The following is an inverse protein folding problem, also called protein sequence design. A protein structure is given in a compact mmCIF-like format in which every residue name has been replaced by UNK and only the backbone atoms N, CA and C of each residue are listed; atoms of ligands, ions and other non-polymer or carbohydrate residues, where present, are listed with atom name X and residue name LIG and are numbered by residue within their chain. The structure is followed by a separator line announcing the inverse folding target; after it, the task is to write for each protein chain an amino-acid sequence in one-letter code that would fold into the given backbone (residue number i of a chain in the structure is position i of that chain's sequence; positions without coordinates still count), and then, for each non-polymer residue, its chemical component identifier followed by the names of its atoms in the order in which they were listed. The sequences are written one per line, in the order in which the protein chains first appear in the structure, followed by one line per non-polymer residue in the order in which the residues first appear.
data_IF_157625769366
#
_entry.id   IF_157625769366
#
_cell.length_a   1.000
_cell.length_b   1.000
_cell.length_c   1.000
_cell.angle_alpha   90.00
_cell.angle_beta   90.00
_cell.angle_gamma   90.00
#
_symmetry.space_group_name_H-M   'P 1'
#
loop_
_entity.id
_entity.type
_entity.pdbx_description
1 polymer ?
#
# COMPACT_ATOMS: atom_id res chain seq x y z
N UNK A 1 -46.62 -3.60 11.43
CA UNK A 1 -45.35 -2.98 11.07
C UNK A 1 -44.23 -3.49 9.93
N UNK A 2 -44.68 -3.45 8.45
CA UNK A 2 -43.54 -3.88 7.85
C UNK A 2 -41.87 -3.32 8.36
N UNK A 3 -41.04 -3.99 8.43
CA UNK A 3 -39.39 -3.32 8.77
C UNK A 3 -39.47 -2.17 7.41
N UNK A 4 -39.50 -1.57 6.67
CA UNK A 4 -38.99 -1.00 5.33
C UNK A 4 -37.09 -0.98 5.29
N UNK A 5 -36.75 -1.94 4.64
CA UNK A 5 -35.73 -1.65 4.97
C UNK A 5 -35.33 -0.40 3.74
N UNK A 6 -34.63 0.49 4.41
CA UNK A 6 -34.08 1.30 3.76
C UNK A 6 -33.00 1.16 3.01
N UNK A 7 -32.70 0.50 2.41
CA UNK A 7 -31.42 0.19 1.19
C UNK A 7 -31.10 1.71 2.00
N UNK A 8 -29.55 1.91 1.61
CA UNK A 8 -29.10 3.19 1.81
C UNK A 8 -28.44 3.70 0.17
N UNK A 9 -29.62 4.31 -0.81
CA UNK A 9 -29.41 4.27 -2.02
C UNK A 9 -27.95 5.33 -1.75
N UNK A 10 -27.57 6.51 -0.92
CA UNK A 10 -26.68 6.99 -1.12
C UNK A 10 -25.22 5.87 -0.81
N UNK A 11 -25.19 5.26 -0.07
CA UNK A 11 -23.91 4.13 -0.22
C UNK A 11 -23.64 3.62 -1.79
N UNK A 12 -24.93 2.63 -2.01
CA UNK A 12 -24.97 2.46 -3.28
C UNK A 12 -24.29 3.16 -4.11
N UNK A 13 -24.97 4.16 -5.09
CA UNK A 13 -24.75 5.36 -5.42
C UNK A 13 -22.86 5.54 -5.26
N UNK A 14 -22.42 6.13 -4.72
CA UNK A 14 -21.01 6.17 -3.95
C UNK A 14 -20.14 4.86 -4.87
N UNK A 15 -20.77 4.09 -4.12
CA UNK A 15 -19.98 2.53 -4.67
C UNK A 15 -19.62 2.71 -6.28
N UNK A 16 -21.12 2.26 -6.69
CA UNK A 16 -21.33 1.65 -7.89
C UNK A 16 -20.77 2.94 -9.13
N UNK A 17 -20.51 4.11 -8.49
CA UNK A 17 -19.93 5.45 -9.40
C UNK A 17 -18.45 5.07 -9.75
N UNK A 18 -18.00 4.99 -8.16
CA UNK A 18 -16.49 4.87 -8.02
C UNK A 18 -15.91 3.44 -8.76
N UNK A 19 -16.65 2.50 -8.33
CA UNK A 19 -16.42 1.47 -8.96
C UNK A 19 -16.70 1.49 -10.85
N UNK A 20 -17.14 2.03 -10.85
CA UNK A 20 -17.62 2.36 -12.53
C UNK A 20 -16.43 2.81 -13.04
N UNK A 21 -15.72 4.41 -12.29
CA UNK A 21 -14.53 4.84 -12.92
C UNK A 21 -13.17 4.03 -12.49
N UNK A 22 -13.25 3.16 -11.91
CA UNK A 22 -12.12 2.71 -11.50
C UNK A 22 -11.71 1.35 -11.96
N UNK A 23 -13.19 0.53 -12.54
CA UNK A 23 -13.01 -0.58 -13.47
C UNK A 23 -12.58 0.01 -14.99
N UNK A 24 -12.94 0.92 -15.66
CA UNK A 24 -12.17 1.79 -16.52
C UNK A 24 -11.20 2.43 -16.67
N UNK A 25 -10.25 2.32 -15.45
CA UNK A 25 -9.21 2.95 -14.86
C UNK A 25 -9.02 4.30 -15.62
N UNK A 26 -10.09 5.21 -14.90
CA UNK A 26 -10.49 6.49 -15.03
C UNK A 26 -10.12 6.95 -13.72
N UNK A 27 -8.71 6.48 -13.25
CA UNK A 27 -8.08 7.17 -11.99
C UNK A 27 -8.65 8.09 -11.50
N UNK A 28 -8.20 9.15 -12.37
CA UNK A 28 -8.13 10.43 -12.27
C UNK A 28 -10.18 11.10 -11.73
N UNK A 29 -10.78 10.06 -12.34
CA UNK A 29 -12.50 10.23 -11.97
C UNK A 29 -12.58 9.63 -10.61
N UNK A 30 -11.85 8.56 -10.69
CA UNK A 30 -12.29 7.54 -9.45
C UNK A 30 -11.42 8.29 -8.24
N UNK A 31 -10.62 8.96 -8.22
CA UNK A 31 -9.86 9.74 -7.32
C UNK A 31 -10.90 11.27 -6.57
N UNK A 32 -11.42 12.20 -8.07
CA UNK A 32 -12.45 12.76 -7.60
C UNK A 32 -13.67 12.21 -6.28
N UNK A 33 -13.62 11.18 -6.82
CA UNK A 33 -14.54 10.75 -5.33
C UNK A 33 -14.22 10.31 -3.80
N UNK A 34 -13.01 10.83 -3.28
CA UNK A 34 -12.11 10.75 -2.06
C UNK A 34 -12.98 11.22 -1.41
N UNK A 35 -13.42 12.52 -1.37
CA UNK A 35 -14.15 13.48 0.14
C UNK A 35 -15.49 12.47 0.18
N UNK A 36 -16.35 12.28 -1.28
CA UNK A 36 -17.86 11.42 -0.77
C UNK A 36 -17.27 10.37 -0.07
N UNK A 37 -16.66 9.37 -0.41
CA UNK A 37 -16.14 8.01 0.05
C UNK A 37 -15.35 8.24 1.26
N UNK A 38 -14.79 9.68 1.91
CA UNK A 38 -13.85 9.28 3.24
C UNK A 38 -14.99 9.56 4.24
N UNK A 39 -16.00 10.99 3.65
CA UNK A 39 -17.07 11.35 4.84
C UNK A 39 -17.84 10.35 5.03
N UNK A 40 -18.26 9.23 4.12
CA UNK A 40 -19.21 8.29 4.38
C UNK A 40 -18.44 6.82 4.91
N UNK A 41 -17.46 7.10 5.74
CA UNK A 41 -15.99 6.01 6.15
C UNK A 41 -17.37 4.93 6.81
N UNK A 42 -18.06 5.30 8.02
CA UNK A 42 -18.96 4.58 8.72
C UNK A 42 -19.62 3.65 8.17
N UNK A 43 -20.71 3.91 6.75
CA UNK A 43 -20.72 3.17 6.08
C UNK A 43 -20.40 2.39 4.83
N UNK A 44 -19.14 2.73 4.30
CA UNK A 44 -18.21 1.90 3.67
C UNK A 44 -17.16 1.04 4.27
N UNK A 45 -16.79 0.98 5.73
CA UNK A 45 -15.55 0.44 5.98
C UNK A 45 -15.80 -0.88 6.09
N UNK A 46 -16.59 -2.07 5.29
CA UNK A 46 -16.49 -3.32 5.56
C UNK A 46 -16.43 -3.54 3.78
N UNK A 47 -15.90 -2.51 2.90
CA UNK A 47 -15.91 -2.82 1.38
C UNK A 47 -14.56 -2.53 1.15
N UNK A 48 -14.01 -2.74 -0.13
CA UNK A 48 -12.94 -2.31 -0.31
C UNK A 48 -13.05 -1.36 -0.90
N UNK A 49 -13.11 -0.68 -1.02
CA UNK A 49 -13.41 1.02 -1.32
C UNK A 49 -11.95 1.79 -1.35
N UNK A 50 -11.65 1.78 -0.23
CA UNK A 50 -10.84 2.67 0.52
C UNK A 50 -9.22 2.41 -0.17
N UNK A 51 -8.81 0.71 -0.22
CA UNK A 51 -8.28 0.53 -0.69
C UNK A 51 -7.88 0.41 -2.35
N UNK A 52 -8.82 0.60 -3.18
CA UNK A 52 -9.26 1.18 -4.57
C UNK A 52 -8.97 2.41 -4.94
N UNK A 53 -9.56 2.98 -3.55
CA UNK A 53 -9.28 5.10 -4.12
C UNK A 53 -7.39 5.14 -3.89
N UNK A 54 -7.20 4.42 -2.94
CA UNK A 54 -5.62 4.43 -2.45
C UNK A 54 -4.61 4.29 -4.00
N UNK A 55 -5.20 2.93 -4.43
CA UNK A 55 -4.56 2.75 -5.69
C UNK A 55 -4.80 3.83 -6.61
N UNK A 56 -5.99 4.32 -6.98
CA UNK A 56 -6.77 4.93 -7.77
C UNK A 56 -5.65 6.56 -7.74
N UNK A 57 -5.47 7.08 -6.72
CA UNK A 57 -4.17 7.89 -6.08
C UNK A 57 -2.91 7.70 -6.49
N UNK A 58 -2.42 6.40 -6.30
CA UNK A 58 -1.50 6.49 -6.80
C UNK A 58 -1.21 6.21 -8.53
N UNK A 59 -1.82 5.78 -9.31
CA UNK A 59 -2.09 5.82 -10.54
C UNK A 59 -2.30 6.76 -10.76
N UNK A 60 -2.40 8.20 -10.52
CA UNK A 60 -2.36 9.46 -10.80
C UNK A 60 -1.21 10.43 -9.70
N UNK A 61 -0.08 9.49 -9.59
CA UNK A 61 1.16 9.95 -8.53
C UNK A 61 0.86 10.89 -7.47
N UNK A 62 -0.55 10.74 -6.61
CA UNK A 62 -0.75 11.43 -5.76
C UNK A 62 -0.33 11.09 -4.57
N UNK A 63 1.19 11.21 -4.32
CA UNK A 63 1.79 10.47 -3.35
C UNK A 63 1.29 11.32 -1.59
N UNK A 64 1.53 12.56 -1.68
CA UNK A 64 0.85 13.24 -0.53
C UNK A 64 -0.29 13.31 -0.51
N UNK A 65 -1.44 13.24 -1.03
CA UNK A 65 -2.47 12.84 -0.80
C UNK A 65 -3.33 11.24 -0.69
N UNK A 66 -2.74 10.16 -0.33
CA UNK A 66 -2.43 9.20 -0.06
C UNK A 66 -1.50 8.84 1.08
N UNK A 67 -0.51 9.80 1.74
CA UNK A 67 -0.47 9.89 2.95
C UNK A 67 -0.81 10.59 3.90
N UNK A 68 -2.20 11.54 3.61
CA UNK A 68 -3.03 12.50 4.21
C UNK A 68 -4.32 11.65 4.36
N UNK A 69 -4.83 10.84 3.35
CA UNK A 69 -6.09 10.21 3.53
C UNK A 69 -5.98 8.51 4.31
N UNK A 70 -4.32 8.67 4.25
CA UNK A 70 -4.41 7.05 5.19
C UNK A 70 -4.16 7.18 6.29
N UNK A 71 -3.76 8.40 6.96
CA UNK A 71 -2.93 8.61 7.91
C UNK A 71 -4.68 8.94 8.94
N UNK A 72 -5.76 9.56 8.07
CA UNK A 72 -6.87 9.97 8.33
C UNK A 72 -8.20 8.65 8.47
N UNK A 73 -7.77 7.13 7.58
CA UNK A 73 -7.93 6.20 7.84
C UNK A 73 -7.74 5.53 8.99
N UNK A 74 -6.50 5.75 9.33
CA UNK A 74 -5.68 4.98 10.50
C UNK A 74 -6.36 5.56 11.50
N UNK A 75 -6.67 7.20 11.07
CA UNK A 75 -7.43 7.90 12.79
C UNK A 75 -8.89 7.27 13.01
N UNK A 76 -9.64 6.32 12.04
CA UNK A 76 -10.32 6.12 12.19
C UNK A 76 -10.41 4.26 12.27
N UNK A 77 -9.46 3.74 12.42
CA UNK A 77 -8.99 2.63 12.81
C UNK A 77 -9.52 1.86 11.73
N UNK A 78 -9.30 1.93 10.57
CA UNK A 78 -9.15 1.69 9.50
C UNK A 78 -7.16 0.63 9.20
N UNK A 79 -7.24 -0.19 9.20
CA UNK A 79 -5.89 -0.62 8.83
C UNK A 79 -5.72 -1.93 7.48
N UNK A 80 -5.08 -2.06 6.56
CA UNK A 80 -5.06 -2.97 5.83
C UNK A 80 -3.89 -3.40 5.40
N UNK A 81 -3.24 -4.21 4.56
CA UNK A 81 -2.07 -4.20 3.97
C UNK A 81 -2.17 -3.45 2.82
N UNK A 82 -3.33 -3.37 1.63
CA UNK A 82 -3.00 -2.39 1.03
C UNK A 82 -3.07 -1.19 1.34
N UNK A 83 -3.59 -0.51 2.18
CA UNK A 83 -3.54 0.72 2.82
C UNK A 83 -2.29 0.94 3.22
N UNK A 84 -1.43 0.05 3.90
CA UNK A 84 0.23 0.33 4.17
C UNK A 84 1.42 0.28 3.29
N UNK A 85 1.03 -0.40 2.34
CA UNK A 85 1.45 -0.98 0.45
C UNK A 85 1.44 0.29 -0.14
N UNK A 86 0.36 1.33 -0.30
CA UNK A 86 0.24 2.46 -1.18
C UNK A 86 0.89 3.94 -0.18
N UNK A 87 0.61 3.81 1.18
CA UNK A 87 1.53 4.77 2.20
C UNK A 87 2.75 4.88 2.33
N UNK A 88 2.99 3.23 2.19
CA UNK A 88 5.03 3.08 2.29
C UNK A 88 5.36 3.61 1.01
N UNK A 89 5.14 2.90 -0.31
CA UNK A 89 5.13 3.40 -1.56
C UNK A 89 5.45 5.03 -1.77
N UNK A 90 4.45 5.93 -1.48
CA UNK A 90 3.97 7.13 -1.39
C UNK A 90 5.59 7.56 -0.53
N UNK A 91 5.82 7.41 0.70
CA UNK A 91 6.20 7.82 1.27
C UNK A 91 8.01 7.47 0.46
N UNK A 92 8.25 6.62 -0.32
CA UNK A 92 9.37 6.20 -1.00
C UNK A 92 9.63 7.30 -2.29
N UNK A 93 8.35 7.22 -2.76
CA UNK A 93 8.40 8.29 -3.90
C UNK A 93 8.98 9.89 -3.33
N UNK A 94 8.80 9.97 -2.13
CA UNK A 94 8.88 11.38 -1.71
C UNK A 94 9.90 11.45 -0.78
N UNK A 95 10.95 10.17 -0.59
CA UNK A 95 12.18 10.02 -0.54
C UNK A 95 12.11 10.74 1.30
N UNK A 96 11.12 10.03 1.86
CA UNK A 96 10.67 10.31 3.17
C UNK A 96 10.70 9.14 4.19
N UNK A 97 11.80 8.80 4.55
CA UNK A 97 12.17 7.16 4.67
C UNK A 97 11.87 7.44 6.44
N UNK A 98 12.08 8.06 6.89
CA UNK A 98 11.69 8.67 8.31
C UNK A 98 10.36 8.18 8.08
N UNK A 99 9.63 8.72 7.71
CA UNK A 99 7.84 8.69 8.05
C UNK A 99 7.39 7.89 7.06
N UNK A 100 8.10 6.42 6.59
CA UNK A 100 7.77 5.10 6.37
C UNK A 100 7.92 4.42 7.76
N UNK A 101 9.14 4.31 8.19
CA UNK A 101 9.66 3.80 9.49
C UNK A 101 8.51 4.29 10.41
N UNK A 102 8.17 5.29 10.89
CA UNK A 102 7.49 5.77 11.95
C UNK A 102 6.16 5.23 11.59
N UNK A 103 5.70 5.42 10.16
CA UNK A 103 4.13 4.63 10.45
C UNK A 103 4.46 3.10 10.08
N UNK A 104 5.34 2.03 9.88
CA UNK A 104 5.89 0.78 10.11
C UNK A 104 5.46 0.61 11.58
N UNK A 105 6.52 1.36 12.45
CA UNK A 105 6.63 1.28 13.97
C UNK A 105 4.73 1.57 14.45
N UNK A 106 3.86 2.56 13.80
CA UNK A 106 2.99 2.84 14.60
C UNK A 106 1.58 1.89 14.17
N UNK A 107 1.83 1.27 13.12
CA UNK A 107 0.69 -0.06 12.77
C UNK A 107 0.49 -0.82 13.63
N UNK A 108 -0.96 -0.84 14.36
CA UNK A 108 -0.98 -2.48 14.79
C UNK A 108 -1.35 -4.04 14.20
N UNK A 109 -1.48 -3.71 12.95
CA UNK A 109 -1.90 -4.88 11.70
C UNK A 109 -0.37 -5.30 11.35
N UNK A 110 0.74 -4.61 11.16
CA UNK A 110 2.07 -5.12 11.30
C UNK A 110 3.07 -5.35 12.21
N UNK A 111 2.67 -4.40 13.15
CA UNK A 111 2.91 -5.23 14.87
C UNK A 111 2.34 -5.99 15.40
N UNK A 112 1.01 -6.81 14.70
CA UNK A 112 0.85 -7.84 15.54
C UNK A 112 1.93 -9.37 15.12
N UNK A 113 2.24 -9.69 16.21
CA UNK A 113 3.44 -11.29 16.16
C UNK A 113 3.40 -11.89 15.42
N UNK A 114 2.05 -12.41 14.70
CA UNK A 114 1.81 -13.17 13.66
C UNK A 114 2.48 -12.93 12.36
N UNK A 115 2.09 -11.15 12.18
CA UNK A 115 2.72 -10.17 10.52
C UNK A 115 4.40 -9.82 11.29
N UNK A 116 4.93 -9.28 12.46
CA UNK A 116 5.84 -8.71 12.57
C UNK A 116 7.11 -10.12 12.62
N UNK A 117 6.60 -11.08 12.73
CA UNK A 117 7.80 -12.10 12.43
C UNK A 117 8.09 -12.39 11.22
N UNK A 118 7.65 -11.80 10.19
CA UNK A 118 7.97 -11.99 8.00
C UNK A 118 9.06 -10.54 8.39
N UNK A 119 9.11 -10.21 9.11
CA UNK A 119 10.13 -8.74 8.94
C UNK A 119 11.22 -8.04 9.46
N UNK A 120 10.44 -8.59 11.19
CA UNK A 120 11.76 -8.39 12.17
C UNK A 120 12.88 -9.72 12.39
N UNK A 121 13.02 -10.46 11.90
CA UNK A 121 14.46 -10.81 12.03
C UNK A 121 15.61 -10.51 10.74
N UNK A 122 16.74 -11.10 11.69
CA UNK A 122 17.47 -10.27 10.66
C UNK A 122 18.29 -11.55 9.37
N UNK A 123 18.62 -11.11 8.34
CA UNK A 123 18.49 -12.66 7.16
C UNK A 123 17.47 -11.59 6.43
N UNK A 124 17.27 -12.35 5.22
CA UNK A 124 16.73 -12.05 3.71
C UNK A 124 15.53 -12.53 4.13
N UNK A 125 15.06 -11.92 4.49
CA UNK A 125 13.57 -12.03 5.05
C UNK A 125 12.52 -11.51 4.26
N UNK A 126 13.11 -11.53 2.68
CA UNK A 126 11.81 -11.49 1.48
C UNK A 126 11.53 -13.23 1.23
N UNK A 127 12.93 -14.19 1.75
CA UNK A 127 12.30 -15.61 2.19
C UNK A 127 11.38 -15.69 3.39
N UNK A 128 11.34 -15.43 4.28
CA UNK A 128 10.12 -15.53 5.13
C UNK A 128 9.13 -15.44 4.72
N UNK A 129 8.85 -14.17 4.34
CA UNK A 129 7.31 -14.22 3.85
C UNK A 129 6.69 -15.39 2.86
N UNK A 130 7.72 -15.93 1.88
CA UNK A 130 7.21 -17.55 1.21
C UNK A 130 6.75 -18.37 2.45
N UNK A 131 6.93 -18.62 3.41
CA UNK A 131 6.49 -19.01 4.65
C UNK A 131 4.51 -19.08 4.80
N UNK A 132 4.11 -18.07 4.44
CA UNK A 132 2.77 -17.29 4.84
C UNK A 132 1.80 -18.49 3.95
N UNK A 133 0.98 -18.70 4.58
CA UNK A 133 -0.12 -19.48 3.94
C UNK A 133 -1.13 -18.58 2.95
N UNK A 134 -1.12 -19.38 1.63
CA UNK A 134 -1.52 -19.00 0.52
C UNK A 134 -2.91 -17.50 0.67
N UNK A 135 -4.16 -17.55 1.83
CA UNK A 135 -4.92 -16.30 1.67
C UNK A 135 -3.82 -15.35 2.18
N UNK A 136 -3.06 -15.63 2.87
CA UNK A 136 -2.56 -14.43 4.12
C UNK A 136 -1.48 -13.58 2.88
N UNK A 137 -0.56 -14.88 1.54
CA UNK A 137 0.76 -14.08 1.15
C UNK A 137 -0.36 -13.30 0.36
N UNK A 138 -1.63 -14.07 -0.57
CA UNK A 138 -1.64 -12.57 -1.54
C UNK A 138 -2.40 -11.75 -1.13
N UNK A 139 -2.39 -11.37 -0.05
CA UNK A 139 -2.76 -10.13 0.56
C UNK A 139 -2.10 -9.42 1.25
N UNK A 140 -0.33 -9.94 1.96
CA UNK A 140 0.19 -9.27 2.92
C UNK A 140 1.60 -9.33 2.15
N UNK A 141 2.17 -10.11 1.22
CA UNK A 141 3.47 -10.41 0.61
C UNK A 141 4.08 -9.21 -0.02
N UNK A 142 2.80 -8.52 -0.71
CA UNK A 142 3.81 -7.35 -1.11
C UNK A 142 3.76 -5.70 -0.11
N UNK A 143 3.17 -6.02 0.33
CA UNK A 143 3.23 -4.89 1.63
C UNK A 143 4.49 -5.20 2.75
N UNK A 144 4.33 -6.39 2.97
CA UNK A 144 5.93 -7.08 3.51
C UNK A 144 6.95 -7.01 2.87
N UNK A 145 7.28 -7.26 1.58
CA UNK A 145 8.56 -6.88 0.69
C UNK A 145 8.60 -5.51 0.89
N UNK A 146 7.76 -4.86 0.84
CA UNK A 146 7.95 -2.88 0.94
C UNK A 146 8.42 -2.87 2.22
N UNK A 147 7.98 -3.56 3.57
CA UNK A 147 8.13 -3.09 4.75
C UNK A 147 9.94 -3.85 4.79
N UNK A 148 10.09 -4.91 4.33
CA UNK A 148 11.34 -5.14 4.33
C UNK A 148 12.43 -4.52 3.64
N UNK A 149 12.15 -3.90 2.53
CA UNK A 149 12.89 -3.07 1.91
C UNK A 149 13.35 -1.78 2.23
N UNK A 150 12.16 -1.30 2.66
CA UNK A 150 12.35 0.24 3.59
C UNK A 150 13.44 0.00 5.23
N UNK A 151 12.68 -1.29 5.59
CA UNK A 151 14.12 -1.72 6.75
C UNK A 151 15.03 -1.88 6.41
N UNK A 152 15.92 -2.57 5.44
CA UNK A 152 16.97 -2.42 5.04
C UNK A 152 17.69 -0.87 4.32
N UNK A 153 16.64 -0.50 3.56
CA UNK A 153 17.73 0.62 3.32
C UNK A 153 17.77 1.87 4.39
N UNK A 154 16.88 1.77 5.12
CA UNK A 154 17.33 2.93 6.80
C UNK A 154 18.33 1.80 7.17
N UNK A 155 18.49 0.96 7.42
CA UNK A 155 19.43 0.42 8.03
C UNK A 155 21.21 1.51 7.25
N UNK A 156 20.99 1.20 6.19
CA UNK A 156 22.14 2.13 5.45
C UNK A 156 22.05 3.36 5.37
N UNK A 157 21.22 4.12 5.99
CA UNK A 157 21.05 5.34 5.99
C UNK A 157 22.27 6.03 7.31
N UNK A 158 21.75 4.82 8.62
CA UNK A 158 22.94 5.28 9.70
C UNK A 158 24.59 4.95 9.39
N UNK A 159 24.47 4.36 8.11
CA UNK A 159 26.25 4.55 7.48
C UNK A 159 26.72 5.84 6.72
N UNK A 160 25.87 6.63 7.07
CA UNK A 160 26.10 8.26 6.59
C UNK A 160 26.12 8.76 4.83
N UNK A 161 25.38 7.51 4.44
CA UNK A 161 25.13 7.38 2.65
C UNK A 161 24.03 8.62 2.67
N UNK A 162 24.08 9.25 1.95
CA UNK A 162 22.94 10.20 1.44
C UNK A 162 22.11 9.56 0.65
N UNK A 163 21.06 9.04 0.86
CA UNK A 163 19.81 8.44 0.03
C UNK A 163 18.94 9.58 -0.28
N UNK A 164 19.06 9.57 -1.74
CA UNK A 164 18.29 10.42 -2.48
C UNK A 164 17.38 9.18 -3.15
N UNK A 165 16.78 9.68 -4.54
CA UNK A 165 15.77 8.94 -5.23
C UNK A 165 16.65 7.99 -6.37
N UNK A 166 17.66 8.14 -6.90
CA UNK A 166 18.58 7.46 -7.33
C UNK A 166 18.94 6.39 -6.58
N UNK A 167 19.08 6.50 -5.20
CA UNK A 167 19.58 5.32 -4.35
C UNK A 167 18.71 4.66 -4.29
N UNK A 168 17.65 4.98 -3.72
CA UNK A 168 16.19 4.06 -4.17
C UNK A 168 15.94 3.47 -5.11
N UNK A 169 15.93 3.92 -6.64
CA UNK A 169 15.44 3.31 -7.28
C UNK A 169 16.48 1.66 -7.66
N UNK A 170 17.67 2.24 -7.62
CA UNK A 170 18.79 0.81 -7.63
C UNK A 170 18.80 0.02 -6.22
N UNK A 171 18.05 -0.28 -5.66
CA UNK A 171 17.61 -0.84 -4.33
C UNK A 171 16.84 -1.17 -4.50
N UNK A 172 15.47 -0.53 -5.85
CA UNK A 172 13.59 -0.99 -5.66
C UNK A 172 14.56 -2.40 -7.20
N UNK A 173 15.46 -1.98 -7.85
CA UNK A 173 15.79 -3.13 -8.77
C UNK A 173 16.31 -3.86 -7.89
N UNK A 174 17.10 -3.98 -7.09
CA UNK A 174 17.93 -5.18 -6.48
C UNK A 174 16.63 -6.03 -5.38
N UNK A 175 15.58 -5.26 -5.02
CA UNK A 175 14.25 -5.91 -4.78
C UNK A 175 13.83 -6.83 -5.42
N UNK A 176 13.49 -6.24 -6.92
CA UNK A 176 12.79 -7.00 -7.74
C UNK A 176 13.58 -8.40 -7.89
N UNK A 177 15.00 -8.28 -8.45
CA UNK A 177 15.70 -9.38 -8.64
C UNK A 177 15.95 -10.27 -7.14
N UNK A 178 15.99 -10.11 -6.53
CA UNK A 178 15.89 -10.67 -5.12
C UNK A 178 14.69 -11.99 -4.63
N UNK A 179 13.60 -11.28 -5.17
CA UNK A 179 11.99 -11.71 -5.32
C UNK A 179 12.38 -12.72 -6.30
N UNK A 180 12.87 -12.17 -7.54
CA UNK A 180 12.45 -12.95 -8.57
C UNK A 180 13.49 -14.28 -8.85
N UNK A 181 14.77 -14.02 -7.82
CA UNK A 181 15.85 -15.11 -7.34
C UNK A 181 15.18 -16.57 -6.56
N UNK A 182 14.16 -15.82 -5.97
CA UNK A 182 13.86 -16.47 -4.24
C UNK A 182 12.24 -17.14 -4.61
N UNK A 183 11.96 -16.95 -6.56
CA UNK A 183 10.89 -17.67 -6.73
C UNK A 183 9.91 -17.03 -6.44
N UNK A 184 9.25 -16.34 -6.28
CA UNK A 184 7.48 -15.44 -6.16
C UNK A 184 6.95 -15.56 -7.33
N UNK A 185 5.87 -15.48 -7.01
CA UNK A 185 4.87 -15.61 -8.35
C UNK A 185 4.83 -14.46 -8.94
N UNK A 186 4.45 -14.59 -10.25
CA UNK A 186 5.12 -13.13 -11.28
C UNK A 186 3.63 -11.98 -10.88
N UNK A 187 2.60 -12.37 -10.45
CA UNK A 187 1.68 -11.72 -9.94
C UNK A 187 2.43 -10.44 -8.96
N UNK A 188 3.35 -10.70 -8.22
CA UNK A 188 4.08 -9.84 -7.22
C UNK A 188 4.98 -9.20 -7.60
N UNK A 189 5.57 -9.46 -8.91
CA UNK A 189 6.82 -9.13 -9.48
C UNK A 189 6.29 -7.84 -10.66
N UNK A 190 5.05 -8.33 -11.11
CA UNK A 190 4.28 -7.51 -11.91
C UNK A 190 3.57 -6.16 -11.04
N UNK A 191 3.46 -6.64 -10.38
CA UNK A 191 2.93 -5.10 -9.08
C UNK A 191 4.21 -4.79 -8.53
N UNK A 192 5.29 -5.17 -8.15
CA UNK A 192 6.49 -4.12 -7.97
C UNK A 192 6.92 -3.46 -8.70
N UNK A 193 7.14 -4.00 -10.14
CA UNK A 193 7.45 -3.20 -11.78
C UNK A 193 6.48 -2.10 -11.51
N UNK A 194 5.03 -2.37 -11.89
CA UNK A 194 4.24 -1.64 -11.99
C UNK A 194 4.40 -0.33 -10.78
N UNK A 195 4.82 -0.86 -9.55
CA UNK A 195 5.11 0.36 -8.47
C UNK A 195 6.37 0.72 -8.93
N UNK A 196 7.62 0.70 -9.19
CA UNK A 196 8.64 1.07 -9.65
C UNK A 196 8.54 1.89 -10.90
N UNK A 197 7.80 1.81 -11.74
CA UNK A 197 7.13 2.45 -13.02
C UNK A 197 6.84 3.60 -12.25
N UNK A 198 5.78 4.28 -11.65
CA UNK A 198 5.06 5.05 -11.03
C UNK A 198 5.98 5.70 -10.12
N UNK A 199 6.92 5.64 -8.98
CA UNK A 199 7.30 5.95 -8.08
C UNK A 199 8.43 6.76 -8.52
N UNK A 200 9.34 5.97 -9.55
CA UNK A 200 10.46 6.92 -10.41
C UNK A 200 10.28 7.09 -11.34
N UNK A 201 8.82 7.04 -11.76
CA UNK A 201 8.56 8.13 -13.12
C UNK A 201 9.20 7.54 -14.49
N UNK A 202 9.47 5.81 -14.36
CA UNK A 202 10.47 5.23 -15.52
C UNK A 202 9.41 4.84 -16.74
N UNK A 203 9.53 5.05 -17.75
CA UNK A 203 8.97 4.68 -19.09
C UNK A 203 10.14 3.59 -19.66
N UNK A 204 9.42 2.69 -19.34
CA UNK A 204 10.06 1.08 -19.89
C UNK A 204 9.92 0.80 -21.03
#
# INVERSE_FOLDING_TARGET
MERVIKFPKEKTKIINSFNDAYFREDFQKAASYKDDIINNFDILKNENIFDKLLESLFEIYAFNEIIIIGERLRNFKYESFDLYYYMLLSYVSLVDLYGAKSLIKRSKLLNNESIKYYYEIDGANYSNILGLSEVLFMKAAPCLLIVNYINEVFKETIGNYKIDREYLLYRFFDLINMIYELGYDGWIILRLEKALKIIFEIDI
#
